data_IF_728675673998
#
_entry.id   IF_728675673998
#
_cell.length_a   1.000
_cell.length_b   1.000
_cell.length_c   1.000
_cell.angle_alpha   90.00
_cell.angle_beta   90.00
_cell.angle_gamma   90.00
#
_symmetry.space_group_name_H-M   'P 1'
#
loop_
_entity.id
_entity.type
_entity.pdbx_description
1 polymer ?
#
# COMPACT_ATOMS: atom_id res chain seq x y z
N UNK A 1 34.41 -8.66 13.09
CA UNK A 1 34.45 -8.02 14.67
C UNK A 1 34.31 -9.40 15.30
N UNK A 2 35.06 -9.73 16.40
CA UNK A 2 35.17 -10.91 17.35
C UNK A 2 34.39 -11.15 18.24
N UNK A 3 34.04 -9.39 18.86
CA UNK A 3 33.03 -9.25 20.25
C UNK A 3 32.23 -8.37 19.70
N UNK A 4 30.91 -8.14 20.32
CA UNK A 4 29.86 -7.03 19.85
C UNK A 4 29.94 -6.08 21.49
N UNK A 5 29.38 -5.18 21.62
CA UNK A 5 29.76 -3.90 22.14
C UNK A 5 28.98 -3.94 23.66
N UNK A 6 28.64 -5.08 24.13
CA UNK A 6 28.10 -5.84 25.28
C UNK A 6 29.45 -6.53 25.99
N UNK A 7 30.11 -7.03 25.00
CA UNK A 7 31.11 -8.37 25.29
C UNK A 7 32.40 -8.11 25.25
N UNK A 8 32.73 -6.93 24.73
CA UNK A 8 34.39 -6.40 24.20
C UNK A 8 34.94 -6.76 25.87
N UNK A 9 36.10 -7.21 25.65
CA UNK A 9 37.26 -7.01 26.29
C UNK A 9 37.92 -5.51 26.65
N UNK A 10 38.86 -5.08 27.73
CA UNK A 10 39.14 -3.93 27.98
C UNK A 10 40.36 -3.90 26.65
N UNK A 11 40.57 -2.54 26.38
CA UNK A 11 41.52 -2.56 25.13
C UNK A 11 40.99 -3.28 23.92
N UNK A 12 40.06 -3.48 23.86
CA UNK A 12 38.93 -3.19 22.21
C UNK A 12 38.85 -2.35 21.58
N UNK A 13 38.51 -1.98 20.27
CA UNK A 13 38.15 -0.96 19.91
C UNK A 13 37.11 -1.27 18.78
N UNK A 14 36.43 -0.68 18.47
CA UNK A 14 35.19 -0.42 17.55
C UNK A 14 35.63 -0.29 16.38
N UNK A 15 36.09 -1.85 15.42
CA UNK A 15 36.25 -1.90 14.13
C UNK A 15 35.15 -1.86 12.88
N UNK A 16 33.64 -1.53 13.67
CA UNK A 16 32.66 -1.60 12.97
C UNK A 16 32.44 -0.05 12.19
N UNK A 17 32.57 1.03 12.90
CA UNK A 17 32.04 2.18 12.88
C UNK A 17 33.72 3.04 12.96
N UNK A 18 33.15 3.80 12.22
CA UNK A 18 34.34 4.81 11.81
C UNK A 18 34.83 6.14 13.00
N UNK A 19 35.89 6.42 13.47
CA UNK A 19 36.59 6.83 15.06
C UNK A 19 36.56 8.51 14.42
N UNK A 20 37.04 9.40 14.75
CA UNK A 20 37.07 10.83 14.25
C UNK A 20 38.57 10.55 14.16
N UNK A 21 39.12 10.81 12.89
CA UNK A 21 40.35 11.06 12.55
C UNK A 21 41.31 11.61 13.46
N UNK A 22 41.28 12.36 14.68
CA UNK A 22 42.34 13.24 15.33
C UNK A 22 42.55 12.12 16.34
N UNK A 23 43.67 12.50 16.55
CA UNK A 23 44.47 10.86 17.43
C UNK A 23 43.83 11.21 18.89
N UNK A 24 43.79 9.90 19.41
CA UNK A 24 43.21 9.70 20.92
C UNK A 24 41.67 9.73 20.65
N UNK A 25 40.84 10.76 19.82
CA UNK A 25 39.46 10.66 19.84
C UNK A 25 38.56 9.21 19.44
N UNK A 26 37.73 9.04 20.66
CA UNK A 26 36.77 8.14 20.63
C UNK A 26 35.50 8.73 20.35
N UNK A 27 35.28 9.91 19.37
CA UNK A 27 33.69 9.97 19.13
C UNK A 27 33.48 9.64 17.59
N UNK A 28 32.34 9.38 17.58
CA UNK A 28 31.77 9.81 15.91
C UNK A 28 32.28 10.45 15.30
N UNK A 29 32.76 10.49 14.12
CA UNK A 29 33.28 11.83 13.13
C UNK A 29 31.51 12.07 12.42
N UNK A 30 31.26 13.14 12.36
CA UNK A 30 30.31 14.08 11.32
C UNK A 30 30.56 14.81 10.70
N UNK A 31 31.68 15.23 10.79
CA UNK A 31 32.30 16.49 10.18
C UNK A 31 32.86 15.76 8.77
N UNK A 32 32.79 16.63 7.80
CA UNK A 32 33.97 16.51 6.41
C UNK A 32 33.39 17.78 5.40
N UNK A 33 34.69 17.34 4.35
CA UNK A 33 34.15 18.11 3.39
C UNK A 33 33.18 17.57 2.15
N UNK A 34 32.46 16.15 1.98
CA UNK A 34 32.24 15.32 1.12
C UNK A 34 31.30 14.15 2.17
N UNK A 35 30.00 14.71 1.10
CA UNK A 35 28.64 13.75 1.74
C UNK A 35 28.78 12.35 1.93
N UNK A 36 28.69 11.73 3.28
CA UNK A 36 28.98 10.55 3.93
C UNK A 36 30.27 10.04 4.23
N UNK A 37 30.78 11.43 4.00
CA UNK A 37 32.21 10.88 4.34
C UNK A 37 32.77 11.34 5.47
N UNK A 38 32.12 11.25 6.54
CA UNK A 38 32.84 12.21 7.59
C UNK A 38 34.17 11.37 8.21
N UNK A 39 35.20 12.54 8.40
CA UNK A 39 36.19 12.78 9.51
C UNK A 39 36.30 13.19 10.48
N UNK A 40 35.70 14.13 10.67
CA UNK A 40 36.15 14.72 12.35
C UNK A 40 35.14 14.37 13.23
N UNK A 41 34.95 14.69 14.42
CA UNK A 41 33.85 14.89 14.98
C UNK A 41 33.57 16.76 15.20
N UNK A 42 32.24 17.66 15.56
CA UNK A 42 32.26 18.48 16.09
C UNK A 42 33.40 19.59 16.83
N UNK A 43 33.82 18.59 17.57
CA UNK A 43 34.81 19.38 18.06
C UNK A 43 36.20 19.55 17.83
N UNK A 44 37.02 18.68 16.34
CA UNK A 44 38.07 18.37 15.86
C UNK A 44 37.54 19.22 14.37
N UNK A 45 36.33 19.51 14.23
CA UNK A 45 36.65 20.27 12.42
C UNK A 45 37.16 21.38 12.06
N UNK A 46 37.44 21.31 11.09
CA UNK A 46 38.46 22.44 10.76
C UNK A 46 37.36 23.60 10.13
N UNK A 47 38.06 24.97 9.40
CA UNK A 47 36.54 25.69 9.35
C UNK A 47 36.63 25.23 7.55
N UNK A 48 35.19 25.13 7.26
CA UNK A 48 34.93 24.86 5.84
C UNK A 48 34.18 23.46 6.09
N UNK A 49 34.44 22.69 7.18
CA UNK A 49 33.92 21.80 6.58
C UNK A 49 32.84 21.49 7.65
N UNK A 50 31.66 20.52 7.16
CA UNK A 50 30.32 20.27 7.10
C UNK A 50 29.67 19.54 7.49
N UNK A 51 28.35 18.88 8.62
CA UNK A 51 28.09 17.68 9.05
C UNK A 51 27.22 16.91 7.22
N UNK A 52 28.33 16.19 7.27
CA UNK A 52 28.08 15.43 6.03
C UNK A 52 27.35 14.24 6.62
N UNK A 53 27.10 14.00 7.78
CA UNK A 53 25.95 12.73 8.45
C UNK A 53 24.76 13.08 8.16
N UNK A 54 24.32 14.52 8.77
CA UNK A 54 23.18 14.85 9.26
C UNK A 54 22.38 15.51 7.90
N UNK A 55 21.47 15.41 7.77
CA UNK A 55 20.44 16.02 6.57
C UNK A 55 20.28 17.64 7.35
N UNK A 56 20.55 18.45 6.88
CA UNK A 56 20.19 20.34 6.62
C UNK A 56 19.21 20.33 6.53
N UNK A 57 18.15 21.31 6.64
CA UNK A 57 17.04 22.37 5.68
C UNK A 57 17.27 22.44 4.80
N UNK A 58 16.61 22.38 3.93
CA UNK A 58 16.39 22.44 2.44
C UNK A 58 16.48 23.68 2.01
N UNK A 59 15.85 24.58 2.83
CA UNK A 59 16.27 25.73 2.22
C UNK A 59 18.06 26.65 2.89
N UNK A 60 18.39 27.55 1.60
CA UNK A 60 19.52 27.80 1.29
C UNK A 60 19.78 28.37 2.53
N UNK A 61 21.46 28.01 2.41
CA UNK A 61 22.23 28.44 4.04
C UNK A 61 21.65 28.15 5.25
N UNK A 62 20.49 27.66 5.35
CA UNK A 62 19.83 26.84 6.59
C UNK A 62 20.75 25.43 6.85
N UNK A 63 21.28 25.84 8.72
CA UNK A 63 22.35 24.52 9.19
C UNK A 63 21.59 23.92 9.93
N UNK A 64 20.14 24.29 10.30
CA UNK A 64 19.18 23.23 10.82
C UNK A 64 18.70 22.02 10.64
N UNK A 65 18.68 21.29 11.89
CA UNK A 65 17.77 19.98 11.41
C UNK A 65 16.50 20.13 11.00
N UNK A 66 16.31 19.17 9.79
CA UNK A 66 14.58 19.30 9.17
C UNK A 66 13.94 18.35 10.72
N UNK A 67 12.49 18.89 10.66
CA UNK A 67 12.01 17.80 11.55
C UNK A 67 10.61 18.48 10.68
N UNK A 68 10.25 18.79 9.90
CA UNK A 68 8.88 18.68 8.92
C UNK A 68 9.00 18.55 7.38
N UNK A 69 8.29 17.39 7.16
CA UNK A 69 8.03 17.06 6.38
C UNK A 69 6.66 16.78 5.73
N UNK A 70 6.58 16.05 4.25
CA UNK A 70 5.22 15.77 3.52
C UNK A 70 5.12 14.23 4.63
N UNK A 71 4.16 13.76 5.42
CA UNK A 71 3.67 12.64 5.75
C UNK A 71 3.88 11.45 4.96
N UNK A 72 4.97 10.57 5.63
CA UNK A 72 5.45 9.43 4.50
C UNK A 72 7.09 9.51 4.07
N UNK A 73 7.24 10.91 4.10
CA UNK A 73 8.47 11.53 3.38
C UNK A 73 9.85 11.53 4.40
N UNK A 74 11.07 12.13 3.71
CA UNK A 74 11.43 12.40 4.87
C UNK A 74 11.64 13.75 5.24
N UNK A 75 12.21 14.13 6.40
CA UNK A 75 11.87 15.76 6.88
C UNK A 75 12.57 16.80 5.79
N UNK A 76 12.08 17.76 5.78
CA UNK A 76 13.11 18.35 4.59
C UNK A 76 13.20 19.82 4.96
N UNK A 77 12.39 20.70 6.10
CA UNK A 77 12.35 21.86 6.11
C UNK A 77 12.43 21.91 8.02
N UNK A 78 13.70 23.05 8.27
CA UNK A 78 12.92 23.15 10.01
C UNK A 78 11.31 23.86 10.26
N UNK A 79 11.45 24.25 11.86
CA UNK A 79 10.47 24.82 11.91
C UNK A 79 10.37 26.46 11.49
N UNK A 80 11.34 27.17 11.28
CA UNK A 80 11.43 28.14 10.57
C UNK A 80 11.09 28.82 9.18
N UNK A 81 10.97 27.18 8.61
CA UNK A 81 11.35 27.29 6.96
C UNK A 81 10.38 26.31 6.41
N UNK A 82 9.57 25.65 7.35
CA UNK A 82 8.20 24.83 7.12
C UNK A 82 7.53 25.42 5.59
N UNK A 83 6.90 23.90 5.03
CA UNK A 83 6.50 24.48 4.22
C UNK A 83 4.97 24.49 4.45
N UNK A 84 4.07 24.72 3.38
CA UNK A 84 2.22 24.49 3.60
C UNK A 84 2.12 22.69 3.59
N UNK A 85 1.47 22.70 4.30
CA UNK A 85 0.94 21.11 4.64
C UNK A 85 2.09 20.65 4.33
N UNK A 86 3.42 20.51 5.43
CA UNK A 86 4.27 19.87 6.03
C UNK A 86 3.85 19.92 7.89
N UNK A 87 4.32 18.37 8.20
CA UNK A 87 4.35 18.58 9.52
C UNK A 87 5.16 17.79 9.90
N UNK A 88 5.38 18.14 11.73
CA UNK A 88 6.43 17.08 11.97
C UNK A 88 6.02 15.40 11.79
N UNK A 89 6.89 14.60 11.92
CA UNK A 89 6.82 12.90 12.21
C UNK A 89 5.64 12.80 13.29
N UNK A 90 4.78 12.13 13.06
CA UNK A 90 3.87 11.85 14.42
C UNK A 90 4.46 10.84 15.29
N UNK A 91 4.42 11.71 16.37
CA UNK A 91 5.07 10.35 17.95
C UNK A 91 4.27 10.30 18.63
N UNK A 92 3.38 11.58 19.07
CA UNK A 92 2.66 11.38 20.05
C UNK A 92 1.37 10.31 19.91
N UNK A 93 1.04 9.20 21.12
CA UNK A 93 0.22 8.50 21.11
C UNK A 93 -1.05 9.08 21.32
N UNK A 94 -2.04 8.39 21.27
CA UNK A 94 -3.58 8.57 21.67
C UNK A 94 -3.69 8.99 23.02
N UNK A 95 -4.40 9.94 23.45
CA UNK A 95 -4.65 10.47 24.89
C UNK A 95 -5.67 9.26 25.41
N UNK A 96 -6.16 8.40 25.16
CA UNK A 96 -6.93 7.96 25.10
C UNK A 96 -6.20 6.70 25.91
N UNK A 97 -6.58 5.99 27.27
CA UNK A 97 -6.41 5.41 28.65
C UNK A 97 -5.83 4.25 27.70
N UNK A 98 -4.17 3.75 27.78
CA UNK A 98 -4.13 2.61 27.35
C UNK A 98 -4.23 2.14 25.76
N UNK A 99 -4.26 2.94 24.87
CA UNK A 99 -4.18 3.50 23.36
C UNK A 99 -2.73 3.90 22.96
N UNK A 100 -2.03 2.51 22.63
CA UNK A 100 -0.84 2.35 21.79
C UNK A 100 -1.24 3.06 20.15
N UNK A 101 -1.89 3.32 19.76
CA UNK A 101 -1.95 3.91 18.41
C UNK A 101 -1.71 5.63 18.20
N UNK A 102 -0.73 6.04 17.46
CA UNK A 102 -0.38 7.21 16.88
C UNK A 102 -1.70 8.07 17.00
N UNK A 103 -1.50 9.67 17.66
CA UNK A 103 -2.78 10.54 17.35
C UNK A 103 -2.56 11.41 16.40
N UNK A 104 -3.44 11.13 15.03
CA UNK A 104 -3.74 11.66 13.79
C UNK A 104 -4.63 12.93 14.13
N UNK A 105 -5.33 13.13 15.13
CA UNK A 105 -6.97 13.37 14.99
C UNK A 105 -6.83 14.75 16.05
N UNK A 106 -7.32 15.83 16.11
CA UNK A 106 -7.69 16.75 17.00
C UNK A 106 -8.10 18.15 16.74
N UNK A 107 -8.26 19.27 17.55
CA UNK A 107 -8.40 20.70 17.16
C UNK A 107 -7.49 21.53 16.75
N UNK A 108 -6.81 21.55 17.76
CA UNK A 108 -5.45 22.30 17.42
C UNK A 108 -4.11 21.69 17.36
N UNK A 109 -4.02 20.46 17.84
CA UNK A 109 -2.86 19.42 17.96
C UNK A 109 -3.56 17.79 17.97
N UNK A 110 -2.67 17.05 17.20
CA UNK A 110 -3.65 15.57 17.12
C UNK A 110 -3.23 15.01 18.54
N UNK A 111 -3.89 14.53 19.13
CA UNK A 111 -4.75 13.88 20.44
C UNK A 111 -5.23 12.35 20.63
N UNK A 112 -5.99 12.27 19.60
CA UNK A 112 -7.00 11.25 19.27
C UNK A 112 -6.36 10.12 17.86
N UNK A 113 -6.34 9.21 18.13
CA UNK A 113 -6.66 8.19 16.69
C UNK A 113 -7.58 8.44 16.40
N UNK A 114 -7.71 7.42 15.08
CA UNK A 114 -9.01 7.40 13.90
C UNK A 114 -9.67 6.53 14.32
N UNK A 115 -9.90 5.38 15.98
CA UNK A 115 -11.09 4.94 16.62
C UNK A 115 -11.45 5.58 18.00
N UNK A 116 -10.50 6.85 17.85
CA UNK A 116 -11.07 7.66 19.11
C UNK A 116 -11.06 8.96 18.94
N UNK A 117 -11.51 9.36 17.48
CA UNK A 117 -11.47 10.70 17.22
C UNK A 117 -12.71 11.27 17.28
N UNK A 118 -13.05 12.17 17.55
CA UNK A 118 -14.43 13.15 17.95
C UNK A 118 -14.93 13.87 16.93
N UNK A 119 -16.38 14.24 16.83
CA UNK A 119 -16.53 14.63 15.16
C UNK A 119 -16.02 16.22 15.13
N UNK A 120 -16.08 16.86 15.84
CA UNK A 120 -15.25 17.98 15.65
C UNK A 120 -13.56 18.29 15.50
N UNK A 121 -13.12 17.09 15.39
CA UNK A 121 -11.42 16.54 15.21
C UNK A 121 -11.45 16.47 13.28
N UNK A 122 -10.11 17.25 13.34
CA UNK A 122 -9.57 17.41 11.89
C UNK A 122 -8.77 16.29 11.72
N UNK A 123 -8.38 15.81 10.73
CA UNK A 123 -6.98 15.05 10.39
C UNK A 123 -5.53 15.93 9.97
N UNK A 124 -5.17 15.69 10.59
CA UNK A 124 -3.84 16.34 10.74
C UNK A 124 -2.50 16.06 9.40
N UNK A 125 -3.04 14.34 9.28
CA UNK A 125 -2.62 13.82 8.39
C UNK A 125 -2.84 13.85 6.93
N UNK A 126 -4.22 13.13 6.60
CA UNK A 126 -4.38 12.40 5.07
C UNK A 126 -5.40 14.10 4.70
N UNK A 127 -5.53 14.24 3.79
CA UNK A 127 -6.05 15.48 2.77
C UNK A 127 -6.51 14.80 1.47
N UNK A 128 -7.57 16.01 0.94
CA UNK A 128 -8.08 15.76 -0.14
C UNK A 128 -7.24 15.97 -1.24
N UNK A 129 -7.21 14.63 -1.92
CA UNK A 129 -6.43 14.93 -3.45
C UNK A 129 -6.94 15.41 -4.25
N UNK A 130 -6.40 16.46 -4.81
CA UNK A 130 -6.82 16.99 -6.33
C UNK A 130 -7.40 16.64 -7.22
N UNK A 131 -6.08 15.77 -7.63
CA UNK A 131 -7.03 14.51 -8.70
C UNK A 131 -8.19 13.43 -8.46
N UNK A 132 -8.99 12.87 -8.12
CA UNK A 132 -9.72 11.99 -7.43
C UNK A 132 -10.86 12.45 -6.85
N UNK A 133 -10.36 13.34 -5.56
CA UNK A 133 -11.43 13.84 -4.21
C UNK A 133 -11.50 13.00 -3.29
N UNK A 134 -11.04 11.99 -3.57
CA UNK A 134 -10.63 11.40 -1.77
C UNK A 134 -9.37 11.65 -1.07
N UNK A 135 -9.55 11.05 0.55
CA UNK A 135 -8.90 11.77 1.66
C UNK A 135 -7.46 10.69 1.42
N UNK A 136 -6.27 11.50 1.59
CA UNK A 136 -5.07 10.08 1.59
C UNK A 136 -4.21 11.33 2.04
N UNK A 137 -2.80 10.49 2.13
CA UNK A 137 -1.59 11.16 2.29
C UNK A 137 -1.31 11.62 0.98
N UNK A 138 -1.01 13.18 1.04
CA UNK A 138 -0.76 13.47 -0.33
C UNK A 138 0.88 14.07 -0.79
N UNK A 139 1.44 13.91 -1.59
CA UNK A 139 2.41 14.47 -2.08
C UNK A 139 2.59 15.94 -1.90
N UNK A 140 3.72 16.48 -2.15
CA UNK A 140 3.91 17.88 -2.77
C UNK A 140 3.33 18.71 -3.26
N UNK A 141 3.00 18.05 -4.63
CA UNK A 141 1.87 18.09 -5.92
C UNK A 141 -0.51 18.74 -5.27
N UNK A 142 -0.03 17.48 -4.27
CA UNK A 142 -1.75 17.67 -3.24
C UNK A 142 -2.16 16.63 -4.07
N UNK A 143 -1.71 15.64 -5.19
CA UNK A 143 -1.96 14.51 -5.39
C UNK A 143 -1.82 13.10 -4.55
N UNK A 144 -3.05 12.19 -4.53
CA UNK A 144 -2.43 10.96 -3.74
C UNK A 144 -1.31 10.36 -4.56
N UNK A 145 -0.49 9.46 -3.76
CA UNK A 145 0.26 8.17 -4.26
C UNK A 145 -0.53 7.48 -5.78
N UNK A 146 -1.89 7.48 -5.56
CA UNK A 146 -2.48 6.44 -6.93
C UNK A 146 -2.49 7.27 -7.87
N UNK A 147 -3.10 8.70 -7.97
CA UNK A 147 -2.98 9.58 -9.23
C UNK A 147 -1.78 10.30 -9.36
N UNK A 148 -0.45 9.56 -8.83
CA UNK A 148 0.91 10.34 -9.32
C UNK A 148 1.51 8.75 -9.51
N UNK A 149 1.47 9.04 -11.10
CA UNK A 149 1.97 7.58 -12.15
C UNK A 149 3.37 7.31 -11.61
N UNK A 150 4.16 8.03 -11.34
CA UNK A 150 5.61 7.43 -10.75
C UNK A 150 6.03 6.89 -9.47
N UNK A 151 4.66 7.11 -8.35
CA UNK A 151 4.17 6.77 -7.63
C UNK A 151 3.57 4.98 -7.49
N UNK A 152 2.32 4.97 -8.17
CA UNK A 152 1.84 4.08 -8.52
C UNK A 152 2.52 2.70 -8.83
N UNK A 153 3.36 3.16 -9.88
CA UNK A 153 4.49 1.73 -9.73
C UNK A 153 5.32 1.04 -8.32
N UNK A 154 5.20 2.00 -7.69
CA UNK A 154 5.86 1.37 -6.44
C UNK A 154 5.79 0.52 -5.49
N UNK A 155 4.44 0.66 -5.24
CA UNK A 155 3.27 0.19 -4.47
C UNK A 155 2.67 -1.00 -4.55
N UNK A 156 3.46 -2.19 -3.84
CA UNK A 156 2.40 -3.49 -3.38
C UNK A 156 1.11 -3.46 -3.19
N UNK A 157 0.54 -3.90 -3.92
CA UNK A 157 -0.67 -3.84 -4.27
C UNK A 157 -1.97 -2.73 -3.96
N UNK A 158 -0.97 -2.00 -4.80
CA UNK A 158 -1.31 -0.36 -5.57
C UNK A 158 -2.67 -0.57 -6.29
N UNK A 159 -3.19 -1.53 -7.30
CA UNK A 159 -3.89 -1.77 -8.19
C UNK A 159 -5.23 -2.50 -7.29
N UNK A 160 -4.97 -3.47 -6.27
CA UNK A 160 -6.39 -3.91 -5.51
C UNK A 160 -6.89 -2.99 -4.16
N UNK A 161 -6.39 -2.11 -4.00
CA UNK A 161 -6.65 -1.02 -3.32
C UNK A 161 -7.55 -0.24 -3.50
N UNK A 162 -7.01 0.43 -5.05
CA UNK A 162 -8.05 1.21 -5.91
C UNK A 162 -8.94 0.83 -6.31
N UNK A 163 -9.27 -0.66 -6.53
CA UNK A 163 -10.95 -1.30 -6.47
C UNK A 163 -11.53 -1.60 -5.25
N UNK A 164 -10.47 -1.57 -3.98
CA UNK A 164 -10.93 -1.35 -3.05
C UNK A 164 -12.07 -0.10 -2.38
N UNK A 165 -11.06 1.23 -2.97
CA UNK A 165 -11.78 2.41 -2.70
C UNK A 165 -12.96 2.26 -3.69
N UNK A 166 -13.00 2.37 -4.79
CA UNK A 166 -14.06 2.06 -5.65
C UNK A 166 -15.25 1.08 -4.92
N UNK A 167 -15.14 -0.05 -4.35
CA UNK A 167 -16.05 -0.71 -3.79
C UNK A 167 -16.72 0.16 -2.51
N UNK A 168 -15.36 0.48 -2.11
CA UNK A 168 -15.89 1.68 -0.48
C UNK A 168 -16.75 2.59 -0.43
N UNK A 169 -16.42 3.37 -2.06
CA UNK A 169 -17.31 4.51 -2.55
C UNK A 169 -18.59 4.54 -2.98
N UNK A 170 -18.93 3.06 -3.34
CA UNK A 170 -20.19 2.67 -4.00
C UNK A 170 -21.00 2.84 -2.57
N UNK A 171 -22.38 3.41 -3.19
CA UNK A 171 -23.57 3.28 -2.42
C UNK A 171 -24.96 2.39 -2.60
N UNK A 172 -24.52 1.61 -3.49
CA UNK A 172 -25.13 0.26 -4.08
C UNK A 172 -25.73 -0.52 -2.70
N UNK A 173 -27.14 -0.72 -2.41
CA UNK A 173 -27.05 -1.89 -1.99
C UNK A 173 -26.89 -3.21 -2.10
N UNK A 174 -26.62 -4.16 -1.44
CA UNK A 174 -26.41 -5.40 -1.26
C UNK A 174 -25.04 -5.23 -2.30
N UNK A 175 -24.54 -4.43 -2.11
CA UNK A 175 -22.71 -4.29 -3.18
C UNK A 175 -21.68 -4.21 -2.12
N UNK A 176 -21.63 -5.10 -0.99
CA UNK A 176 -20.85 -4.86 0.24
C UNK A 176 -20.19 -5.97 0.53
N UNK A 177 -18.65 -5.48 0.15
CA UNK A 177 -18.33 -7.10 0.88
C UNK A 177 -17.93 -7.50 2.73
N UNK A 178 -18.32 -8.84 2.89
CA UNK A 178 -18.09 -9.31 4.17
C UNK A 178 -16.83 -9.51 4.45
N UNK A 179 -15.97 -9.78 3.08
CA UNK A 179 -14.66 -10.13 3.80
C UNK A 179 -13.48 -9.58 2.60
N UNK A 180 -12.26 -8.91 3.33
CA UNK A 180 -10.85 -8.24 2.50
C UNK A 180 -9.95 -9.01 2.48
N UNK A 181 -9.18 -9.68 2.22
CA UNK A 181 -7.64 -9.85 2.21
C UNK A 181 -7.68 -10.90 3.65
N UNK A 182 -8.30 -11.54 3.54
CA UNK A 182 -8.72 -12.56 5.16
C UNK A 182 -8.55 -14.07 4.50
N UNK A 183 -8.16 -14.85 5.53
CA UNK A 183 -8.13 -16.37 5.51
C UNK A 183 -9.30 -17.00 5.68
N UNK A 184 -10.16 -18.11 4.88
CA UNK A 184 -11.02 -18.90 5.01
C UNK A 184 -11.27 -19.13 6.61
N UNK A 185 -12.06 -19.43 7.49
CA UNK A 185 -12.10 -20.40 8.49
C UNK A 185 -11.12 -20.25 9.29
N UNK A 186 -10.64 -18.77 9.35
CA UNK A 186 -9.36 -19.25 10.41
C UNK A 186 -8.28 -19.66 9.86
N UNK A 187 -7.88 -20.28 8.84
CA UNK A 187 -6.64 -21.29 8.53
C UNK A 187 -7.51 -23.15 8.88
N UNK A 188 -8.60 -23.06 9.29
CA UNK A 188 -9.40 -24.80 9.50
C UNK A 188 -9.06 -25.00 8.83
N UNK A 189 -9.56 -24.97 7.51
CA UNK A 189 -9.43 -25.74 5.73
C UNK A 189 -8.86 -25.56 5.16
N UNK A 190 -8.26 -24.36 5.35
CA UNK A 190 -6.81 -24.27 4.43
C UNK A 190 -6.07 -22.87 4.53
N UNK A 191 -5.31 -22.60 3.83
CA UNK A 191 -4.26 -21.07 3.53
C UNK A 191 -5.48 -19.62 2.72
N UNK A 192 -5.90 -20.30 2.00
CA UNK A 192 -6.77 -19.29 1.05
C UNK A 192 -7.08 -18.07 1.51
N UNK A 193 -6.61 -17.07 0.65
CA UNK A 193 -7.42 -15.63 0.95
C UNK A 193 -7.61 -15.18 0.10
N UNK A 194 -8.80 -15.54 -0.16
CA UNK A 194 -9.73 -13.92 -1.04
C UNK A 194 -9.20 -12.57 -1.56
N UNK A 195 -9.22 -12.37 -2.10
CA UNK A 195 -8.64 -10.86 -2.37
C UNK A 195 -10.06 -10.43 -2.43
N UNK A 196 -11.44 -10.55 -2.30
CA UNK A 196 -12.72 -9.75 -2.06
C UNK A 196 -13.78 -11.08 -1.51
N UNK A 197 -14.26 -10.86 -0.34
CA UNK A 197 -15.56 -11.94 -0.53
C UNK A 197 -16.80 -11.14 -0.63
N UNK A 198 -17.96 -11.56 -1.18
CA UNK A 198 -19.43 -11.13 -1.00
C UNK A 198 -20.20 -12.05 -1.11
N UNK A 199 -21.05 -11.94 0.37
CA UNK A 199 -22.16 -12.41 0.44
C UNK A 199 -23.59 -12.49 0.11
N UNK A 200 -24.07 -13.43 -1.21
CA UNK A 200 -25.28 -13.41 -1.63
C UNK A 200 -26.39 -14.01 -0.75
N UNK A 201 -27.49 -14.15 -0.93
CA UNK A 201 -28.59 -14.98 -0.37
C UNK A 201 -28.49 -16.79 -0.46
N UNK A 202 -28.33 -16.80 -1.50
CA UNK A 202 -27.56 -18.21 -2.36
C UNK A 202 -26.21 -19.09 -2.56
N UNK A 203 -25.74 -17.89 -2.67
CA UNK A 203 -24.37 -18.06 -3.02
C UNK A 203 -23.15 -16.73 -2.24
N UNK A 204 -21.84 -17.27 -2.40
CA UNK A 204 -20.86 -16.27 -2.35
C UNK A 204 -20.27 -15.83 -3.73
N UNK A 205 -19.74 -15.00 -3.58
CA UNK A 205 -19.03 -14.25 -4.74
C UNK A 205 -17.83 -13.70 -4.20
N UNK A 206 -16.43 -14.24 -4.71
CA UNK A 206 -15.05 -13.82 -4.76
C UNK A 206 -14.79 -13.25 -6.45
N UNK A 207 -13.94 -11.76 -5.46
CA UNK A 207 -13.92 -10.91 -6.72
C UNK A 207 -12.07 -11.03 -6.11
N UNK A 208 -11.27 -11.71 -7.22
CA UNK A 208 -9.57 -11.59 -7.24
C UNK A 208 -9.43 -10.45 -8.66
N UNK A 209 -7.93 -9.67 -7.83
CA UNK A 209 -7.65 -8.87 -8.77
C UNK A 209 -5.93 -9.21 -9.18
N UNK A 210 -6.29 -9.39 -10.56
CA UNK A 210 -5.17 -10.40 -11.09
C UNK A 210 -4.24 -9.59 -11.35
N UNK A 211 -3.40 -8.61 -10.75
CA UNK A 211 -2.17 -8.08 -11.30
C UNK A 211 -1.56 -9.48 -12.31
N UNK A 212 -1.22 -9.17 -13.99
CA UNK A 212 -0.50 -9.42 -14.27
C UNK A 212 -0.81 -10.77 -14.78
N UNK A 213 -2.37 -10.74 -14.81
CA UNK A 213 -3.29 -12.42 -15.06
C UNK A 213 -2.66 -13.36 -14.31
N UNK A 214 -2.07 -13.32 -13.58
CA UNK A 214 -1.71 -14.65 -12.76
C UNK A 214 -0.73 -15.57 -13.68
N UNK A 215 0.01 -15.43 -14.56
CA UNK A 215 0.74 -15.90 -15.65
C UNK A 215 1.79 -17.07 -15.56
N UNK A 216 2.23 -16.68 -14.09
CA UNK A 216 3.31 -17.46 -13.55
C UNK A 216 2.59 -18.83 -12.68
N UNK A 217 1.52 -18.79 -12.46
CA UNK A 217 0.51 -19.83 -11.99
C UNK A 217 -0.38 -20.62 -13.17
N UNK A 218 0.16 -22.36 -12.71
CA UNK A 218 -0.34 -23.03 -13.47
C UNK A 218 -1.54 -23.03 -13.41
N UNK A 219 -2.29 -23.39 -14.22
CA UNK A 219 -3.97 -23.33 -14.56
C UNK A 219 -4.65 -23.93 -13.04
N UNK A 220 -4.30 -25.39 -13.75
CA UNK A 220 -4.73 -26.29 -12.57
C UNK A 220 -4.50 -25.97 -10.84
N UNK A 221 -3.67 -25.22 -10.68
CA UNK A 221 -3.46 -24.93 -9.09
C UNK A 221 -4.65 -23.80 -8.71
N UNK A 222 -4.97 -22.89 -9.40
CA UNK A 222 -5.99 -21.88 -9.96
C UNK A 222 -7.27 -22.02 -9.65
N UNK A 223 -7.61 -23.28 -10.32
CA UNK A 223 -8.72 -24.57 -10.51
C UNK A 223 -8.85 -25.07 -9.01
N UNK A 224 -8.13 -25.81 -8.57
CA UNK A 224 -7.76 -26.00 -7.38
C UNK A 224 -8.44 -25.35 -6.21
N UNK A 225 -7.45 -24.09 -5.92
CA UNK A 225 -7.36 -23.24 -5.57
C UNK A 225 -9.15 -22.65 -5.16
N UNK A 226 -9.89 -22.09 -6.53
CA UNK A 226 -11.37 -21.68 -6.41
C UNK A 226 -11.89 -23.05 -5.78
N UNK A 227 -11.61 -24.06 -5.91
CA UNK A 227 -12.55 -25.84 -5.67
C UNK A 227 -12.26 -25.25 -4.12
N UNK A 228 -10.98 -25.71 -3.98
CA UNK A 228 -10.65 -25.63 -2.08
C UNK A 228 -11.38 -24.16 -1.06
N UNK A 229 -11.52 -22.65 -2.04
CA UNK A 229 -12.38 -21.73 -1.35
C UNK A 229 -13.62 -22.23 -1.61
N UNK A 230 -14.34 -22.39 -2.16
CA UNK A 230 -16.01 -22.80 -2.39
C UNK A 230 -16.14 -23.64 -1.47
N UNK A 231 -15.60 -25.36 -1.62
CA UNK A 231 -15.64 -26.06 -0.13
C UNK A 231 -15.34 -25.69 0.70
N UNK A 232 -14.76 -24.86 1.50
CA UNK A 232 -14.39 -24.45 2.43
C UNK A 232 -15.73 -23.01 2.82
N UNK A 233 -16.35 -22.90 1.96
CA UNK A 233 -17.09 -21.70 2.46
C UNK A 233 -18.08 -22.43 2.31
N UNK A 234 -18.86 -23.81 1.87
CA UNK A 234 -20.21 -24.82 1.98
C UNK A 234 -20.81 -24.37 1.17
N UNK A 235 -21.21 -23.11 0.08
CA UNK A 235 -21.98 -22.87 -0.56
C UNK A 235 -21.63 -22.82 -2.27
N UNK A 236 -22.57 -23.04 -2.92
CA UNK A 236 -22.18 -22.27 -4.59
C UNK A 236 -21.23 -21.26 -4.26
N UNK A 237 -20.49 -21.08 -5.23
CA UNK A 237 -19.41 -19.87 -5.24
C UNK A 237 -18.76 -19.62 -6.84
N UNK A 238 -19.06 -17.98 -6.86
CA UNK A 238 -18.69 -17.43 -8.36
C UNK A 238 -17.55 -16.53 -8.14
N UNK A 239 -16.69 -16.94 -9.02
CA UNK A 239 -15.06 -16.29 -8.92
C UNK A 239 -15.56 -15.01 -9.84
N UNK A 240 -15.43 -14.04 -9.82
CA UNK A 240 -14.62 -12.76 -10.46
C UNK A 240 -13.18 -12.47 -11.10
N UNK A 241 -12.52 -12.87 -11.47
CA UNK A 241 -11.64 -12.44 -11.71
C UNK A 241 -11.28 -11.13 -12.56
N UNK A 242 -10.57 -10.30 -12.03
CA UNK A 242 -10.62 -8.74 -12.69
C UNK A 242 -9.11 -8.36 -13.22
N UNK A 243 -8.99 -8.62 -14.19
CA UNK A 243 -7.01 -7.84 -14.71
C UNK A 243 -7.38 -6.35 -14.43
N UNK A 244 -6.53 -5.82 -13.42
CA UNK A 244 -6.36 -4.16 -13.97
C UNK A 244 -5.38 -3.41 -14.83
N UNK A 245 -4.48 -4.56 -15.79
CA UNK A 245 -3.54 -4.46 -16.31
C UNK A 245 -3.94 -4.84 -17.97
N UNK A 246 -2.96 -4.07 -19.07
CA UNK A 246 -2.87 -3.96 -20.20
C UNK A 246 -3.39 -5.60 -20.18
N UNK A 247 -3.99 -5.76 -21.41
CA UNK A 247 -4.44 -7.25 -21.99
C UNK A 247 -4.29 -7.39 -23.67
N UNK A 248 -3.91 -7.99 -24.40
CA UNK A 248 -4.17 -8.52 -25.63
C UNK A 248 -5.51 -9.17 -26.16
N UNK A 249 -6.27 -8.48 -27.40
CA UNK A 249 -7.19 -8.87 -27.97
C UNK A 249 -6.39 -9.48 -29.39
N UNK A 250 -7.43 -10.66 -30.06
CA UNK A 250 -7.06 -10.66 -31.14
C UNK A 250 -8.35 -10.74 -32.54
N UNK A 251 -8.20 -9.55 -32.86
CA UNK A 251 -8.53 -9.41 -33.81
C UNK A 251 -8.15 -9.71 -35.76
N UNK A 252 -8.34 -10.14 -35.95
CA UNK A 252 -8.36 -10.35 -37.83
C UNK A 252 -7.27 -11.77 -37.70
N UNK A 253 -6.98 -12.12 -36.95
CA UNK A 253 -5.98 -13.07 -36.98
C UNK A 253 -4.66 -12.03 -36.30
N UNK A 254 -4.54 -11.36 -36.13
CA UNK A 254 -3.34 -10.31 -35.37
C UNK A 254 -3.53 -10.50 -33.89
N UNK A 255 -2.55 -9.58 -33.24
CA UNK A 255 -2.53 -9.50 -32.04
C UNK A 255 -2.34 -7.76 -31.25
N UNK A 256 -3.25 -7.23 -30.74
CA UNK A 256 -3.06 -5.97 -30.11
C UNK A 256 -3.42 -5.93 -28.57
N UNK A 257 -2.40 -5.14 -28.14
CA UNK A 257 -2.38 -4.65 -26.57
C UNK A 257 -3.15 -3.53 -26.43
N UNK A 258 -4.34 -3.50 -25.26
CA UNK A 258 -4.72 -3.07 -25.23
C UNK A 258 -5.30 -1.80 -23.69
N UNK A 259 -5.36 -0.81 -23.17
CA UNK A 259 -5.52 -0.31 -21.48
C UNK A 259 -6.64 0.21 -21.79
N UNK A 260 -7.91 -0.56 -21.29
CA UNK A 260 -9.10 1.08 -21.32
C UNK A 260 -8.97 1.20 -20.08
N UNK A 261 -9.28 2.50 -20.23
CA UNK A 261 -9.54 3.65 -19.08
C UNK A 261 -10.19 3.12 -17.44
N UNK A 262 -9.83 3.76 -16.52
CA UNK A 262 -10.17 2.97 -15.40
C UNK A 262 -11.65 2.96 -15.13
N UNK A 263 -12.02 4.02 -15.57
CA UNK A 263 -13.79 4.52 -15.55
C UNK A 263 -14.13 3.19 -16.24
N UNK A 264 -14.02 3.18 -17.54
CA UNK A 264 -14.64 1.83 -18.50
C UNK A 264 -14.19 0.63 -17.31
N UNK A 265 -13.47 0.07 -17.03
CA UNK A 265 -13.22 -1.13 -16.31
C UNK A 265 -13.87 -0.89 -14.75
N UNK A 266 -13.83 -0.28 -14.28
CA UNK A 266 -14.89 -0.13 -12.80
C UNK A 266 -16.43 -0.26 -12.90
N UNK A 267 -16.87 0.27 -14.50
CA UNK A 267 -18.31 -0.08 -15.02
C UNK A 267 -18.77 -0.77 -15.16
N UNK A 268 -17.59 -1.67 -16.12
CA UNK A 268 -18.04 -3.19 -16.24
C UNK A 268 -17.51 -4.58 -15.39
N UNK A 269 -17.07 -3.76 -14.04
CA UNK A 269 -16.36 -5.02 -12.88
C UNK A 269 -17.61 -4.34 -12.16
N UNK A 270 -18.28 -3.40 -11.98
CA UNK A 270 -19.82 -3.25 -11.19
C UNK A 270 -20.95 -3.89 -12.12
N UNK A 271 -20.75 -3.07 -13.33
CA UNK A 271 -22.07 -4.57 -14.00
C UNK A 271 -22.13 -5.99 -13.64
N UNK A 272 -20.78 -6.52 -13.95
CA UNK A 272 -20.27 -7.91 -13.72
C UNK A 272 -20.80 -8.56 -12.30
N UNK A 273 -20.25 -7.50 -11.30
CA UNK A 273 -20.57 -8.04 -9.42
C UNK A 273 -22.29 -7.93 -9.27
N UNK A 274 -22.95 -7.32 -10.01
CA UNK A 274 -23.97 -7.17 -9.71
C UNK A 274 -24.75 -8.18 -10.60
N UNK A 275 -24.25 -8.68 -11.58
CA UNK A 275 -25.11 -9.72 -12.25
C UNK A 275 -24.84 -10.84 -11.89
N UNK A 276 -23.56 -11.03 -11.21
CA UNK A 276 -23.18 -12.44 -10.44
C UNK A 276 -23.75 -12.83 -8.88
N UNK A 277 -24.09 -11.37 -8.16
CA UNK A 277 -24.84 -11.34 -7.14
C UNK A 277 -26.27 -11.36 -6.91
N UNK A 278 -26.91 -11.07 -7.82
CA UNK A 278 -28.35 -10.97 -7.89
C UNK A 278 -28.77 -12.97 -8.85
N UNK A 279 -27.65 -13.09 -9.26
CA UNK A 279 -28.36 -14.27 -10.25
C UNK A 279 -27.89 -15.49 -9.78
N UNK A 280 -28.85 -16.89 -9.31
CA UNK A 280 -28.35 -17.87 -8.85
C UNK A 280 -27.60 -18.63 -9.86
N UNK A 281 -26.31 -19.45 -9.33
CA UNK A 281 -25.82 -19.87 -9.94
C UNK A 281 -26.23 -21.26 -10.26
N UNK A 282 -25.55 -21.79 -11.28
CA UNK A 282 -26.57 -23.37 -11.66
C UNK A 282 -25.14 -24.09 -11.38
N UNK A 283 -24.53 -23.78 -11.27
CA UNK A 283 -22.64 -24.77 -10.67
C UNK A 283 -22.49 -24.50 -9.35
N UNK A 284 -21.66 -25.52 -9.15
CA UNK A 284 -20.94 -25.15 -7.66
C UNK A 284 -20.08 -24.37 -7.70
N UNK A 285 -19.00 -24.48 -8.74
CA UNK A 285 -18.06 -23.75 -8.55
C UNK A 285 -17.68 -22.95 -10.10
N UNK A 286 -17.52 -21.51 -10.07
CA UNK A 286 -17.66 -21.01 -11.33
C UNK A 286 -16.54 -19.40 -11.48
N UNK A 287 -16.44 -19.27 -12.77
CA UNK A 287 -15.44 -18.45 -12.44
C UNK A 287 -15.71 -17.63 -14.18
N UNK A 288 -15.34 -16.33 -13.94
CA UNK A 288 -15.74 -14.90 -15.13
C UNK A 288 -14.61 -14.11 -14.80
N UNK A 289 -13.96 -13.94 -15.83
CA UNK A 289 -13.08 -13.20 -15.92
C UNK A 289 -13.32 -11.67 -16.82
N UNK A 290 -12.64 -10.41 -16.68
CA UNK A 290 -12.40 -9.25 -17.06
C UNK A 290 -10.77 -9.19 -17.49
N UNK A 291 -11.38 -8.72 -18.84
CA UNK A 291 -10.38 -7.53 -19.24
C UNK A 291 -8.77 -8.92 -19.36
N UNK A 292 -8.88 -9.86 -19.52
CA UNK A 292 -7.38 -10.83 -20.00
C UNK A 292 -7.24 -10.89 -21.07
N UNK A 293 -6.76 -12.11 -21.89
CA UNK A 293 -5.73 -11.96 -23.14
C UNK A 293 -7.27 -12.55 -23.91
N UNK A 294 -7.77 -12.21 -24.93
CA UNK A 294 -8.75 -12.57 -25.23
C UNK A 294 -10.02 -12.08 -25.43
N UNK A 295 -10.42 -11.40 -23.69
CA UNK A 295 -11.77 -10.80 -23.29
C UNK A 295 -12.21 -9.98 -24.68
N UNK A 296 -13.68 -10.07 -24.83
CA UNK A 296 -14.89 -9.64 -25.40
C UNK A 296 -15.97 -9.35 -24.72
N UNK A 297 -16.19 -8.35 -24.76
CA UNK A 297 -17.47 -7.70 -24.10
C UNK A 297 -18.43 -8.50 -24.13
N UNK A 298 -18.81 -8.85 -25.36
CA UNK A 298 -19.71 -9.24 -26.15
C UNK A 298 -20.04 -10.58 -26.04
N UNK A 299 -19.02 -11.25 -25.73
CA UNK A 299 -19.41 -12.84 -25.47
C UNK A 299 -19.59 -13.46 -24.25
N UNK A 300 -20.45 -14.10 -23.50
CA UNK A 300 -20.00 -14.94 -22.22
C UNK A 300 -18.86 -15.27 -22.31
N UNK A 301 -18.57 -15.12 -20.69
CA UNK A 301 -17.31 -15.31 -19.97
C UNK A 301 -17.38 -16.04 -19.05
N UNK A 302 -18.01 -17.22 -18.84
CA UNK A 302 -18.69 -18.01 -17.66
C UNK A 302 -17.89 -19.42 -18.12
N UNK A 303 -17.25 -19.90 -16.82
CA UNK A 303 -16.86 -21.41 -17.00
C UNK A 303 -16.93 -21.95 -15.96
N UNK A 304 -17.88 -23.10 -15.79
CA UNK A 304 -17.73 -23.97 -14.69
C UNK A 304 -16.15 -24.95 -14.49
N UNK A 305 -16.20 -24.33 -13.10
CA UNK A 305 -14.91 -25.61 -12.49
C UNK A 305 -14.98 -26.89 -11.69
N UNK A 306 -15.16 -27.73 -12.35
CA UNK A 306 -15.30 -28.82 -11.77
C UNK A 306 -13.68 -29.60 -11.11
N UNK A 307 -13.93 -30.10 -10.02
CA UNK A 307 -12.52 -30.90 -9.44
C UNK A 307 -12.21 -31.71 -10.55
N UNK A 308 -10.91 -31.96 -11.13
CA UNK A 308 -10.49 -33.29 -11.80
C UNK A 308 -10.29 -34.53 -10.89
N UNK A 309 -10.68 -35.21 -11.45
CA UNK A 309 -10.73 -36.57 -11.22
C UNK A 309 -9.41 -37.12 -10.76
#
# INVERSE_FOLDING_TARGET
PLYCLTHKLDGMKDVIHRMCSHDGCETQPSYGTVWKKPLYCLTHKSDGMKDVVNRRCSHDGCETRPNYGIPGHLSEYCSEHKQPNTITNPNKRCSMKNCKNIALYGVDRAIRCEYHRESNHIDFVQRVCTSCGLTYILDKKGVCMMCDPNRFNTFRLAKQTRVKQHLNATTIAGYKYVSYDRVIDDGVCGKERPDFLFEAWSHYVVLEVDENQHKDRQELCECTRMVNISQGLGMPTVFVRYNPDEYYVFPDGGRRKVNPAHSRRMKALDLRLKMVLFTVPTSYCSVTSLFFDGYDETKPDYQVITPYE
#
